data_IF_883897387811
#
_entry.id   IF_883897387811
#
_cell.length_a   1.000
_cell.length_b   1.000
_cell.length_c   1.000
_cell.angle_alpha   90.00
_cell.angle_beta   90.00
_cell.angle_gamma   90.00
#
_symmetry.space_group_name_H-M   'P 1'
#
loop_
_entity.id
_entity.type
_entity.pdbx_description
1 polymer ?
#
# COMPACT_ATOMS: atom_id res chain seq x y z
N UNK A 1 -7.48 8.06 -17.08
CA UNK A 1 -8.79 7.85 -17.64
C UNK A 1 -9.41 7.21 -16.17
N UNK A 2 -10.43 6.78 -15.74
CA UNK A 2 -11.05 6.69 -14.58
C UNK A 2 -11.06 5.30 -14.31
N UNK A 3 -10.91 4.46 -15.76
CA UNK A 3 -10.57 3.35 -15.97
C UNK A 3 -9.23 3.00 -15.05
N UNK A 4 -7.93 3.44 -15.36
CA UNK A 4 -7.10 3.41 -14.90
C UNK A 4 -6.53 3.46 -13.17
N UNK A 5 -7.61 4.47 -12.19
CA UNK A 5 -7.81 4.45 -11.03
C UNK A 5 -8.67 3.10 -10.41
N UNK A 6 -8.99 2.06 -10.90
CA UNK A 6 -10.27 1.26 -11.00
C UNK A 6 -9.01 0.24 -11.01
N UNK A 7 -8.08 0.24 -12.06
CA UNK A 7 -6.96 -0.75 -12.31
C UNK A 7 -5.99 -0.91 -11.10
N UNK A 8 -5.76 0.35 -10.38
CA UNK A 8 -4.87 1.15 -9.54
C UNK A 8 -4.99 0.59 -8.17
N UNK A 9 -6.45 0.36 -8.13
CA UNK A 9 -7.32 0.53 -6.78
C UNK A 9 -7.15 -1.53 -6.68
N UNK A 10 -7.24 -2.42 -7.82
CA UNK A 10 -7.16 -3.56 -8.14
C UNK A 10 -5.94 -4.35 -8.16
N UNK A 11 -4.83 -3.94 -8.20
CA UNK A 11 -3.25 -4.08 -8.24
C UNK A 11 -3.01 -3.62 -6.39
N UNK A 12 -3.09 -2.53 -6.28
CA UNK A 12 -2.74 -1.93 -4.85
C UNK A 12 -3.45 -3.06 -3.63
N UNK A 13 -4.58 -3.83 -3.97
CA UNK A 13 -5.26 -4.53 -3.04
C UNK A 13 -4.75 -6.34 -3.49
N UNK A 14 -4.49 -6.61 -4.22
CA UNK A 14 -4.02 -7.52 -4.94
C UNK A 14 -2.37 -7.89 -4.22
N UNK A 15 -1.62 -6.35 -4.45
CA UNK A 15 -0.09 -6.75 -3.66
C UNK A 15 -0.44 -6.52 -2.34
N UNK A 16 -1.20 -6.00 -1.78
CA UNK A 16 -1.79 -6.52 -0.04
C UNK A 16 -1.75 -7.06 0.28
N UNK A 17 -2.98 -8.01 -0.39
CA UNK A 17 -3.44 -9.66 0.18
C UNK A 17 -1.80 -10.15 0.07
N UNK A 18 -1.04 -10.11 -0.95
CA UNK A 18 0.46 -10.98 -0.92
C UNK A 18 1.13 -10.69 0.19
N UNK A 19 1.42 -9.19 0.50
CA UNK A 19 2.61 -8.56 1.65
C UNK A 19 1.52 -9.74 3.08
N UNK A 20 0.13 -8.85 3.12
CA UNK A 20 -0.63 -10.05 4.37
C UNK A 20 -0.36 -11.28 4.53
N UNK A 21 -0.49 -11.79 3.35
CA UNK A 21 -0.19 -14.03 3.51
C UNK A 21 1.16 -13.90 3.61
N UNK A 22 1.89 -12.83 3.46
CA UNK A 22 3.25 -13.16 4.25
C UNK A 22 3.44 -13.05 5.38
N UNK A 23 3.28 -12.18 5.68
CA UNK A 23 2.87 -12.00 7.16
C UNK A 23 2.36 -13.34 7.65
N UNK A 24 1.17 -13.49 7.80
CA UNK A 24 0.53 -14.26 7.99
C UNK A 24 1.62 -16.15 8.22
N UNK A 25 2.14 -16.46 6.94
CA UNK A 25 2.78 -17.44 6.71
C UNK A 25 4.37 -17.53 8.18
N UNK A 26 4.65 -16.42 8.25
CA UNK A 26 5.45 -16.09 8.85
C UNK A 26 5.85 -15.70 10.06
N UNK A 27 4.50 -15.92 10.57
CA UNK A 27 3.95 -15.42 12.55
C UNK A 27 4.93 -15.80 13.17
N UNK A 28 5.29 -16.97 13.00
CA UNK A 28 6.16 -17.65 14.09
C UNK A 28 7.89 -17.87 14.00
N UNK A 29 8.01 -16.90 13.02
CA UNK A 29 9.55 -16.99 12.41
C UNK A 29 9.99 -15.42 13.50
N UNK A 30 10.48 -15.69 14.73
CA UNK A 30 10.99 -14.02 15.71
C UNK A 30 11.86 -13.43 14.64
N UNK A 31 12.64 -13.65 13.94
CA UNK A 31 13.59 -13.03 12.74
C UNK A 31 12.30 -11.91 11.78
N UNK A 32 11.28 -12.60 11.48
CA UNK A 32 10.24 -12.06 10.33
C UNK A 32 9.83 -10.69 11.02
N UNK A 33 10.27 -9.16 10.25
CA UNK A 33 9.31 -8.23 10.38
C UNK A 33 8.19 -8.02 9.49
N UNK A 34 7.16 -7.97 10.09
CA UNK A 34 5.77 -7.57 9.08
C UNK A 34 5.88 -6.26 8.50
N UNK A 35 5.11 -6.15 7.33
CA UNK A 35 5.16 -5.40 6.47
C UNK A 35 3.39 -4.74 5.73
N UNK A 36 3.16 -3.79 5.28
CA UNK A 36 1.97 -3.39 5.53
C UNK A 36 2.15 -2.30 3.86
N UNK A 37 1.19 -2.26 3.05
CA UNK A 37 1.30 -0.67 1.95
C UNK A 37 0.55 -0.13 2.54
N UNK A 38 1.05 1.52 2.62
CA UNK A 38 1.17 2.20 3.35
C UNK A 38 -1.06 2.94 2.61
N UNK A 39 -2.10 2.43 3.01
CA UNK A 39 -3.57 3.09 3.19
C UNK A 39 -3.78 4.42 2.73
N UNK A 40 -2.96 5.21 4.01
CA UNK A 40 -3.14 6.29 4.03
C UNK A 40 -3.22 7.44 2.95
N UNK A 41 -1.78 6.76 2.43
CA UNK A 41 -1.05 7.41 1.49
C UNK A 41 -1.53 7.35 0.00
N UNK A 42 -1.81 6.02 -0.43
CA UNK A 42 -2.35 5.50 -1.13
C UNK A 42 -3.75 6.16 -1.25
N UNK A 43 -4.85 6.10 -0.21
CA UNK A 43 -6.04 6.98 -0.34
C UNK A 43 -5.89 8.33 -0.62
N UNK A 44 -5.26 9.18 0.15
CA UNK A 44 -4.72 10.25 -0.01
C UNK A 44 -4.02 10.36 -1.36
N UNK A 45 -3.50 9.61 -2.16
CA UNK A 45 -3.15 9.93 -3.67
C UNK A 45 -4.32 9.73 -4.39
N UNK A 46 -5.74 8.72 -4.20
CA UNK A 46 -6.14 8.56 -4.93
C UNK A 46 -7.68 9.52 -4.72
N UNK A 47 -7.65 10.19 -4.05
CA UNK A 47 -8.64 11.58 -3.47
C UNK A 47 -8.20 12.49 -4.04
N UNK A 48 -6.84 13.04 -3.84
CA UNK A 48 -6.29 14.28 -4.88
C UNK A 48 -6.70 14.30 -6.17
N UNK A 49 -6.29 13.09 -7.01
CA UNK A 49 -6.32 13.10 -8.22
C UNK A 49 -7.61 13.06 -8.50
N UNK A 50 -8.67 12.11 -7.97
CA UNK A 50 -10.08 12.52 -8.16
C UNK A 50 -10.62 13.77 -7.92
N UNK A 51 -10.28 14.45 -7.13
CA UNK A 51 -10.37 15.99 -6.69
C UNK A 51 -9.84 16.85 -7.89
N UNK A 52 -8.92 16.55 -8.92
CA UNK A 52 -8.26 17.08 -9.36
C UNK A 52 -9.07 16.73 -11.08
N UNK A 53 -9.18 15.54 -10.66
CA UNK A 53 -9.97 15.22 -12.04
C UNK A 53 -11.62 15.80 -12.03
N UNK A 54 -12.07 16.53 -10.83
CA UNK A 54 -13.67 16.65 -10.79
C UNK A 54 -13.12 17.97 -11.30
N UNK A 55 -12.39 18.71 -10.76
CA UNK A 55 -12.35 20.45 -11.03
C UNK A 55 -11.65 20.90 -12.48
N UNK A 56 -10.60 20.08 -12.49
CA UNK A 56 -9.98 20.59 -13.44
C UNK A 56 -9.37 19.65 -14.84
N UNK A 57 -10.98 18.35 -15.01
CA UNK A 57 -10.84 17.26 -16.01
C UNK A 57 -9.45 16.77 -16.54
N UNK A 58 -8.26 16.98 -15.29
CA UNK A 58 -7.39 16.48 -15.24
C UNK A 58 -6.78 15.29 -14.15
N UNK A 59 -6.60 13.95 -14.23
CA UNK A 59 -6.07 13.17 -13.50
C UNK A 59 -4.63 13.03 -13.32
N UNK A 60 -4.22 13.75 -12.58
CA UNK A 60 -2.86 13.60 -11.61
C UNK A 60 -2.46 12.97 -10.83
N UNK A 61 -1.67 11.79 -11.14
CA UNK A 61 -0.85 10.95 -10.18
C UNK A 61 0.66 11.45 -9.81
N UNK A 62 0.67 11.43 -8.42
CA UNK A 62 2.23 11.73 -8.31
C UNK A 62 2.95 10.76 -7.65
N UNK A 63 4.39 10.45 -7.27
CA UNK A 63 4.87 10.26 -6.62
C UNK A 63 4.86 10.17 -5.56
N UNK A 64 4.59 9.45 -4.44
CA UNK A 64 5.05 9.17 -3.03
C UNK A 64 6.21 8.83 -2.38
N UNK A 65 6.49 8.64 -1.18
CA UNK A 65 7.68 7.48 -0.70
C UNK A 65 7.08 6.05 -1.10
N UNK A 66 5.89 5.32 -1.00
CA UNK A 66 5.84 4.19 -1.14
C UNK A 66 5.75 3.65 -2.45
N UNK A 67 5.08 4.96 -2.82
CA UNK A 67 4.03 4.91 -4.31
C UNK A 67 4.93 5.34 -5.95
N UNK A 68 5.12 4.69 -6.52
CA UNK A 68 5.76 4.99 -7.67
C UNK A 68 4.67 4.94 -9.11
N UNK A 69 5.08 5.68 -9.86
CA UNK A 69 4.25 5.93 -11.59
C UNK A 69 5.68 5.86 -12.31
N UNK A 70 5.49 4.80 -13.17
CA UNK A 70 6.47 5.12 -14.30
C UNK A 70 6.02 5.16 -16.05
N UNK A 71 6.64 5.14 -16.56
CA UNK A 71 5.89 4.49 -18.32
C UNK A 71 5.28 3.98 -18.66
N UNK A 72 4.50 4.37 -19.23
CA UNK A 72 3.33 3.07 -19.90
C UNK A 72 2.28 3.21 -18.89
N UNK A 73 2.56 4.08 -17.84
CA UNK A 73 1.04 3.73 -16.82
C UNK A 73 1.69 2.55 -15.86
N UNK A 74 2.86 2.24 -15.39
CA UNK A 74 3.46 1.77 -14.59
C UNK A 74 3.31 1.93 -12.96
N UNK A 75 2.99 1.15 -12.30
CA UNK A 75 2.38 1.62 -10.53
C UNK A 75 2.97 0.34 -9.82
N UNK A 76 4.22 0.72 -8.93
CA UNK A 76 4.84 -0.05 -8.35
C UNK A 76 4.45 0.93 -6.72
N UNK A 77 4.36 -0.72 -6.04
CA UNK A 77 3.94 -0.15 -4.36
C UNK A 77 5.26 -0.80 -3.77
N UNK A 78 5.74 -0.12 -2.72
CA UNK A 78 6.49 -0.90 -1.71
C UNK A 78 6.03 -0.92 -0.46
N UNK A 79 6.50 -1.89 0.36
CA UNK A 79 5.43 -2.59 1.44
C UNK A 79 6.42 -1.89 2.61
N UNK A 80 5.73 -0.94 3.39
CA UNK A 80 6.75 -0.33 4.31
C UNK A 80 6.34 -1.36 5.86
N UNK A 81 7.43 -0.88 6.61
CA UNK A 81 7.19 -1.42 8.17
C UNK A 81 5.91 -1.97 8.86
N UNK A 82 5.42 -2.95 9.32
CA UNK A 82 4.12 -2.34 9.86
C UNK A 82 4.20 -1.85 11.47
N UNK A 83 5.05 -0.49 11.78
CA UNK A 83 4.80 -0.06 12.94
C UNK A 83 3.59 -0.80 14.05
N UNK A 84 2.21 -0.61 13.89
CA UNK A 84 1.16 -1.51 14.47
C UNK A 84 1.75 -3.12 14.99
N UNK A 85 2.48 -3.78 14.24
CA UNK A 85 2.46 -5.00 15.22
C UNK A 85 3.31 -4.77 16.53
N UNK A 86 3.28 -4.28 16.78
CA UNK A 86 4.15 -4.02 18.26
C UNK A 86 3.48 -4.56 19.33
N UNK A 87 2.57 -6.08 19.47
CA UNK A 87 2.22 -6.48 20.18
C UNK A 87 2.46 -8.09 20.65
N UNK A 88 2.89 -8.57 19.89
CA UNK A 88 3.15 -10.30 20.16
C UNK A 88 4.34 -10.75 20.20
N UNK A 89 5.32 -10.07 21.31
CA UNK A 89 6.45 -10.17 21.65
C UNK A 89 7.12 -9.90 23.11
N UNK A 90 6.53 -10.65 24.22
CA UNK A 90 6.47 -10.20 25.68
C UNK A 90 5.62 -10.89 26.76
N UNK A 91 5.35 -12.00 26.49
CA UNK A 91 4.82 -12.58 27.90
C UNK A 91 5.88 -13.86 27.96
N UNK A 92 6.88 -13.46 29.04
CA UNK A 92 7.88 -14.95 29.58
C UNK A 92 7.19 -15.39 30.76
N UNK A 93 6.87 -16.70 30.83
CA UNK A 93 6.73 -17.53 31.80
C UNK A 93 7.76 -16.76 33.42
N UNK A 94 6.62 -17.02 33.74
CA UNK A 94 6.29 -16.95 35.51
C UNK A 94 5.78 -18.11 35.91
#
# INVERSE_FOLDING_TARGET
NITDILVKIIKFTQTRKEVLTRNINNIHNSDFVPRDLSVDEFSDLLNNAITEHTLNRRLILCDTDSIKFGPEGSFDVEPVTDTNSAAASGDKVK
#
